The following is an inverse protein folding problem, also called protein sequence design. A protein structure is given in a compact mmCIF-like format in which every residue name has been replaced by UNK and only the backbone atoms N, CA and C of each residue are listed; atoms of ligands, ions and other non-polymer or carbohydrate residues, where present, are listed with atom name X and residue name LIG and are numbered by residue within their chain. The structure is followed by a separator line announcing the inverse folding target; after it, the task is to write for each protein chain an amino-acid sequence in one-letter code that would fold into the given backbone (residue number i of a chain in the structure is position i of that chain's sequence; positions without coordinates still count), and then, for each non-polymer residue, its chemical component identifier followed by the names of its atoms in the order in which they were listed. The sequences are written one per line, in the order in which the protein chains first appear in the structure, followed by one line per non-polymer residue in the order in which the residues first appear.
data_IF_196645042103
#
_entry.id   IF_196645042103
#
_cell.length_a   1.000
_cell.length_b   1.000
_cell.length_c   1.000
_cell.angle_alpha   90.00
_cell.angle_beta   90.00
_cell.angle_gamma   90.00
#
_symmetry.space_group_name_H-M   'P 1'
#
loop_
_entity.id
_entity.type
_entity.pdbx_description
1 polymer ?
#
# COMPACT_ATOMS: atom_id res chain seq x y z
N UNK A 1 -2.14 3.41 6.62
CA UNK A 1 -0.80 3.68 6.46
C UNK A 1 -0.20 3.01 5.10
N UNK A 2 0.91 4.16 5.02
CA UNK A 2 1.45 4.02 3.57
C UNK A 2 3.34 4.06 3.57
N UNK A 3 3.98 3.09 3.99
CA UNK A 3 5.06 3.38 3.52
C UNK A 3 5.56 3.40 2.06
N UNK A 4 6.92 4.37 2.13
CA UNK A 4 6.98 4.41 0.87
C UNK A 4 8.63 4.58 0.35
N UNK A 5 9.26 4.13 -0.93
CA UNK A 5 10.29 3.91 -1.08
C UNK A 5 11.05 4.96 -1.98
N UNK A 6 11.34 6.06 -2.22
CA UNK A 6 11.82 6.55 -3.58
C UNK A 6 13.47 6.51 -3.71
N UNK A 7 14.05 6.99 -5.02
CA UNK A 7 14.87 6.38 -5.47
C UNK A 7 15.04 8.03 -6.72
N UNK A 8 15.64 8.84 -6.54
CA UNK A 8 15.80 10.09 -7.12
C UNK A 8 16.14 9.67 -8.35
N UNK A 9 15.70 10.00 -9.41
CA UNK A 9 16.11 9.83 -10.77
C UNK A 9 15.40 8.44 -11.43
N UNK A 10 15.01 7.79 -10.40
CA UNK A 10 14.82 6.13 -11.11
C UNK A 10 13.37 6.05 -10.87
N UNK A 11 12.86 5.70 -9.80
CA UNK A 11 11.19 5.73 -9.23
C UNK A 11 10.82 5.67 -8.13
N UNK A 12 9.50 5.58 -7.69
CA UNK A 12 9.10 5.31 -6.48
C UNK A 12 8.37 4.39 -6.23
N UNK A 13 7.89 4.23 -5.31
CA UNK A 13 6.91 3.04 -4.77
C UNK A 13 6.05 3.50 -3.36
N UNK A 14 4.94 3.45 -3.39
CA UNK A 14 4.26 3.66 -1.74
C UNK A 14 3.11 2.70 -1.78
N UNK A 15 2.72 1.71 -0.80
CA UNK A 15 1.78 0.68 -1.04
C UNK A 15 1.03 1.25 0.26
N UNK A 16 -0.37 1.80 0.19
CA UNK A 16 -1.01 2.51 0.97
C UNK A 16 -2.61 1.05 1.56
N UNK A 17 -2.89 1.84 2.96
CA UNK A 17 -4.01 1.10 3.27
C UNK A 17 -4.92 2.31 4.32
N UNK A 18 -5.84 2.08 4.09
CA UNK A 18 -6.98 2.33 5.07
C UNK A 18 -7.59 1.51 5.94
N UNK A 19 -7.33 1.73 7.61
CA UNK A 19 -7.60 1.03 8.64
C UNK A 19 -8.59 1.87 9.75
N UNK A 20 -9.23 1.41 10.14
CA UNK A 20 -9.85 1.37 11.58
C UNK A 20 -9.30 0.70 12.61
N UNK A 21 -9.11 1.58 13.65
CA UNK A 21 -8.96 1.05 14.88
C UNK A 21 -10.11 0.25 15.43
N UNK A 22 -10.19 -1.29 16.18
CA UNK A 22 -11.11 -1.58 16.91
C UNK A 22 -10.48 -1.86 18.38
N UNK A 23 -11.05 -2.44 19.06
CA UNK A 23 -10.76 -2.90 21.03
C UNK A 23 -10.08 -3.92 20.80
N UNK A 24 -9.51 -4.68 19.55
CA UNK A 24 -8.76 -5.99 19.29
C UNK A 24 -7.73 -5.98 18.47
N UNK A 25 -7.36 -4.43 17.73
CA UNK A 25 -6.49 -4.31 16.95
C UNK A 25 -6.80 -3.41 15.87
N UNK A 26 -6.74 -3.89 14.79
CA UNK A 26 -7.22 -2.98 13.25
C UNK A 26 -7.33 -3.74 12.15
N UNK A 27 -9.15 -3.31 11.47
CA UNK A 27 -9.06 -3.74 10.14
C UNK A 27 -8.85 -2.92 9.35
N UNK A 28 -8.00 -3.57 7.77
CA UNK A 28 -7.89 -2.95 7.06
C UNK A 28 -9.25 -3.09 5.86
N UNK A 29 -9.53 -1.83 5.52
CA UNK A 29 -10.35 -1.62 4.92
C UNK A 29 -10.62 -1.18 3.44
N UNK A 30 -9.24 -1.44 3.54
CA UNK A 30 -8.86 -1.21 1.46
C UNK A 30 -8.08 -2.64 0.81
N UNK A 31 -8.77 -3.10 0.31
CA UNK A 31 -9.14 -5.07 -0.07
C UNK A 31 -8.14 -5.17 -1.27
N UNK A 32 -7.33 -4.24 -1.83
CA UNK A 32 -6.40 -4.34 -3.23
C UNK A 32 -5.39 -5.16 -2.66
N UNK A 33 -5.06 -5.95 -4.06
CA UNK A 33 -3.67 -6.96 -3.82
C UNK A 33 -2.96 -5.38 -3.60
N UNK A 34 -1.36 -6.20 -2.77
CA UNK A 34 -0.49 -4.97 -2.51
C UNK A 34 0.69 -5.73 -3.06
N UNK A 35 0.58 -7.22 -4.25
CA UNK A 35 1.36 -7.40 -4.52
C UNK A 35 1.95 -6.37 -5.38
N UNK A 36 3.10 -6.72 -6.74
CA UNK A 36 3.14 -6.08 -7.40
C UNK A 36 2.89 -6.39 -8.83
N UNK A 37 1.78 -5.86 -9.37
CA UNK A 37 0.74 -6.11 -10.60
C UNK A 37 1.69 -5.14 -12.12
N UNK A 38 1.97 -6.45 -13.18
CA UNK A 38 2.62 -5.39 -14.14
C UNK A 38 1.08 -5.61 -15.02
N UNK A 39 1.22 -4.41 -15.97
CA UNK A 39 0.09 -4.44 -16.95
C UNK A 39 0.59 -4.99 -18.20
N UNK A 40 -0.04 -5.49 -19.15
CA UNK A 40 0.69 -5.97 -20.20
C UNK A 40 -0.27 -4.33 -21.43
N UNK A 41 0.71 -3.81 -22.12
CA UNK A 41 0.30 -2.68 -23.00
C UNK A 41 0.95 -2.80 -24.18
#
# INVERSE_FOLDING_TARGET
VEPGIYLPGHMGLRIEDTVIVTKEGCEVLTKTPKDLIELDV
#
